data_IF_561636244142
#
_entry.id   IF_561636244142
#
_cell.length_a   1.000
_cell.length_b   1.000
_cell.length_c   1.000
_cell.angle_alpha   90.00
_cell.angle_beta   90.00
_cell.angle_gamma   90.00
#
_symmetry.space_group_name_H-M   'P 1'
#
loop_
_entity.id
_entity.type
_entity.pdbx_description
1 polymer ?
#
# COMPACT_ATOMS: atom_id res chain seq x y z
N UNK A 1 -11.94 2.47 -6.40
CA UNK A 1 -12.95 3.09 -7.48
C UNK A 1 -12.33 2.90 -9.09
N UNK A 2 -11.04 2.83 -9.21
CA UNK A 2 -11.37 2.21 -10.50
C UNK A 2 -11.64 0.93 -10.50
N UNK A 3 -10.55 -0.04 -10.07
CA UNK A 3 -11.42 -1.80 -10.22
C UNK A 3 -12.43 -1.66 -10.21
N UNK A 4 -13.40 -1.22 -9.44
CA UNK A 4 -14.73 -1.87 -9.48
C UNK A 4 -15.98 -0.91 -10.26
N UNK A 5 -14.95 0.02 -10.85
CA UNK A 5 -15.66 0.78 -12.06
C UNK A 5 -15.46 -0.28 -14.10
N UNK A 6 -13.74 -1.25 -13.35
CA UNK A 6 -13.52 -2.24 -13.97
C UNK A 6 -14.17 -3.77 -14.11
N UNK A 7 -14.94 -3.62 -12.99
CA UNK A 7 -15.89 -5.00 -12.55
C UNK A 7 -14.87 -5.88 -11.75
N UNK A 8 -13.41 -5.39 -11.77
CA UNK A 8 -12.61 -6.21 -10.82
C UNK A 8 -12.61 -5.79 -9.16
N UNK A 9 -13.53 -5.57 -8.14
CA UNK A 9 -13.72 -4.41 -7.18
C UNK A 9 -13.26 -5.56 -6.01
N UNK A 10 -12.67 -6.72 -6.45
CA UNK A 10 -12.21 -7.51 -5.46
C UNK A 10 -10.63 -8.36 -6.07
N UNK A 11 -10.18 -7.63 -6.79
CA UNK A 11 -8.94 -7.47 -7.20
C UNK A 11 -7.86 -6.67 -6.41
N UNK A 12 -6.54 -6.93 -6.72
CA UNK A 12 -5.53 -6.06 -6.47
C UNK A 12 -4.48 -5.69 -7.17
N UNK A 13 -4.08 -4.45 -7.86
CA UNK A 13 -2.88 -3.93 -8.14
C UNK A 13 -1.87 -3.48 -7.98
N UNK A 14 -0.49 -3.54 -8.39
CA UNK A 14 0.53 -2.60 -7.30
C UNK A 14 1.18 -1.88 -8.17
N UNK A 15 0.70 -0.66 -7.68
CA UNK A 15 1.47 0.84 -8.45
C UNK A 15 3.12 0.78 -7.92
N UNK A 16 3.59 0.85 -8.12
CA UNK A 16 5.43 1.49 -8.60
C UNK A 16 5.68 2.87 -8.68
N UNK A 17 5.98 3.52 -8.33
CA UNK A 17 6.37 4.99 -8.97
C UNK A 17 7.55 5.19 -8.69
N UNK A 18 8.46 5.39 -9.66
CA UNK A 18 10.14 5.00 -10.08
C UNK A 18 10.25 6.48 -10.70
N UNK A 19 11.99 6.44 -10.66
CA UNK A 19 12.27 7.46 -11.71
C UNK A 19 12.98 6.73 -12.86
N UNK A 20 13.43 7.94 -14.19
CA UNK A 20 13.63 7.78 -15.14
C UNK A 20 14.98 6.25 -15.43
N UNK A 21 15.72 6.55 -14.09
CA UNK A 21 16.95 5.01 -14.30
C UNK A 21 15.94 4.26 -14.23
N UNK A 22 15.48 4.08 -13.02
CA UNK A 22 14.86 2.75 -12.30
C UNK A 22 14.19 1.92 -13.77
N UNK A 23 12.74 2.86 -14.41
CA UNK A 23 12.25 2.58 -15.57
C UNK A 23 12.85 1.86 -16.75
N UNK A 24 13.92 3.05 -17.27
CA UNK A 24 15.42 2.64 -18.14
C UNK A 24 15.48 1.06 -18.30
N UNK A 25 15.66 1.02 -16.84
CA UNK A 25 16.67 -0.56 -16.50
C UNK A 25 15.36 -1.31 -17.00
N UNK A 26 14.51 -1.08 -16.73
CA UNK A 26 13.28 -2.59 -16.86
C UNK A 26 13.00 -2.29 -17.92
N UNK A 27 12.57 -0.96 -19.09
CA UNK A 27 12.42 -1.05 -20.50
C UNK A 27 13.31 -1.95 -21.06
N UNK A 28 14.92 -1.78 -21.15
CA UNK A 28 15.50 -2.09 -21.41
C UNK A 28 15.71 -3.90 -21.38
N UNK A 29 15.16 -4.80 -19.67
CA UNK A 29 15.55 -5.46 -19.74
C UNK A 29 14.49 -6.47 -20.47
N UNK A 30 13.14 -5.59 -20.45
CA UNK A 30 11.83 -6.66 -20.46
C UNK A 30 11.26 -6.00 -22.31
N UNK A 31 11.79 -5.06 -22.51
CA UNK A 31 11.06 -4.46 -24.07
C UNK A 31 12.23 -4.31 -24.84
N UNK A 32 13.65 -4.41 -24.34
CA UNK A 32 15.08 -4.13 -25.36
C UNK A 32 15.05 -3.31 -25.78
N UNK A 33 14.43 -1.58 -24.94
CA UNK A 33 14.47 -0.93 -25.27
C UNK A 33 15.51 0.03 -23.95
N UNK A 34 16.72 0.55 -24.25
CA UNK A 34 17.66 1.33 -23.52
C UNK A 34 17.25 3.10 -23.63
N UNK A 35 16.35 3.25 -23.27
CA UNK A 35 15.52 4.78 -22.59
C UNK A 35 14.90 4.67 -21.72
N UNK A 36 14.44 5.54 -21.06
CA UNK A 36 12.69 5.51 -20.27
C UNK A 36 11.67 5.51 -20.65
N UNK A 37 10.58 5.53 -20.09
CA UNK A 37 9.41 5.30 -20.85
C UNK A 37 8.64 5.92 -19.83
N UNK A 38 7.16 6.12 -20.04
CA UNK A 38 6.28 7.02 -18.93
C UNK A 38 5.84 5.32 -18.03
N UNK A 39 5.04 4.87 -18.49
CA UNK A 39 4.67 3.48 -17.88
C UNK A 39 4.97 2.03 -18.52
N UNK A 40 5.05 1.14 -17.67
CA UNK A 40 5.16 -0.20 -18.20
C UNK A 40 3.92 -1.28 -17.18
N UNK A 41 3.36 -1.82 -17.79
CA UNK A 41 2.32 -2.99 -17.51
C UNK A 41 2.88 -4.44 -17.25
N UNK A 42 2.73 -5.05 -16.14
CA UNK A 42 3.46 -6.56 -16.41
C UNK A 42 2.18 -7.13 -15.62
N UNK A 43 1.15 -8.10 -16.71
CA UNK A 43 0.37 -8.64 -16.17
C UNK A 43 0.53 -10.24 -15.23
N UNK A 44 0.07 -9.92 -14.05
CA UNK A 44 0.49 -11.35 -12.92
C UNK A 44 0.27 -12.91 -13.41
N UNK A 45 -0.35 -13.02 -14.79
CA UNK A 45 -0.71 -14.10 -15.68
C UNK A 45 0.68 -14.68 -16.15
N UNK A 46 1.40 -13.30 -16.81
CA UNK A 46 3.06 -13.72 -17.45
C UNK A 46 4.02 -13.86 -16.09
N UNK A 47 4.11 -14.86 -16.05
CA UNK A 47 5.30 -15.80 -15.13
C UNK A 47 4.66 -16.49 -14.08
N UNK A 48 3.35 -17.07 -14.11
CA UNK A 48 2.63 -17.35 -12.92
C UNK A 48 3.01 -18.64 -12.55
N UNK A 49 4.03 -19.33 -11.40
CA UNK A 49 4.54 -20.88 -11.10
C UNK A 49 3.58 -21.50 -11.50
N UNK A 50 3.23 -22.31 -12.09
CA UNK A 50 2.31 -23.49 -11.96
C UNK A 50 1.75 -23.83 -10.69
N UNK A 51 2.30 -24.05 -9.82
CA UNK A 51 2.08 -24.12 -8.32
C UNK A 51 0.96 -23.35 -7.67
N UNK A 52 0.67 -21.93 -8.13
CA UNK A 52 -0.53 -20.82 -7.65
C UNK A 52 -1.50 -21.57 -8.58
N UNK A 53 -2.08 -22.09 -9.71
CA UNK A 53 -3.08 -22.74 -11.02
C UNK A 53 -4.31 -23.29 -9.51
N UNK A 54 -4.61 -22.56 -9.42
CA UNK A 54 -5.94 -23.22 -8.16
C UNK A 54 -5.97 -22.10 -6.41
N UNK A 55 -5.27 -21.62 -6.67
CA UNK A 55 -5.23 -20.85 -5.38
C UNK A 55 -6.22 -19.24 -5.67
N UNK A 56 -7.19 -18.60 -5.17
CA UNK A 56 -7.83 -17.48 -5.48
C UNK A 56 -6.95 -16.62 -5.58
N UNK A 57 -5.85 -16.32 -5.86
CA UNK A 57 -4.96 -14.93 -6.42
C UNK A 57 -6.11 -14.08 -7.22
N UNK A 58 -6.08 -12.88 -6.72
CA UNK A 58 -6.61 -12.21 -7.17
C UNK A 58 -5.68 -10.80 -7.41
N UNK A 59 -5.11 -10.98 -7.81
CA UNK A 59 -3.84 -9.94 -8.36
C UNK A 59 -3.29 -9.73 -10.05
N UNK A 60 -4.03 -8.47 -10.48
CA UNK A 60 -3.89 -8.39 -11.97
C UNK A 60 -2.61 -7.93 -12.38
N UNK A 61 -1.75 -7.63 -11.44
CA UNK A 61 0.08 -7.43 -11.42
C UNK A 61 0.59 -6.30 -11.34
N UNK A 62 1.38 -5.85 -12.27
CA UNK A 62 2.10 -4.39 -11.37
C UNK A 62 2.07 -3.59 -12.42
N UNK A 63 1.91 -1.99 -12.30
CA UNK A 63 2.00 -0.95 -13.19
C UNK A 63 3.23 -0.62 -12.73
N UNK A 64 4.34 -0.25 -13.69
CA UNK A 64 5.50 0.88 -12.94
C UNK A 64 4.99 2.23 -13.67
N UNK A 65 5.42 3.57 -13.18
CA UNK A 65 5.50 4.66 -13.58
C UNK A 65 6.75 5.33 -13.07
N UNK A 66 7.24 6.50 -14.55
CA UNK A 66 8.17 7.02 -14.15
C UNK A 66 7.79 8.32 -14.24
N UNK A 67 7.75 8.80 -12.32
CA UNK A 67 7.65 10.54 -12.23
C UNK A 67 7.97 11.27 -13.06
N UNK A 68 9.62 11.22 -13.33
CA UNK A 68 10.21 12.40 -14.34
C UNK A 68 9.68 12.12 -15.64
N UNK A 69 9.58 10.98 -16.32
CA UNK A 69 8.84 11.45 -17.51
C UNK A 69 7.57 11.56 -17.53
N UNK A 70 6.34 11.24 -16.63
CA UNK A 70 5.11 12.35 -16.49
C UNK A 70 5.48 13.45 -16.23
N UNK A 71 6.51 14.08 -15.79
CA UNK A 71 6.41 15.31 -15.19
C UNK A 71 6.44 16.40 -16.50
N UNK A 72 7.64 15.56 -17.15
CA UNK A 72 7.89 16.25 -18.47
C UNK A 72 6.84 16.29 -19.78
N UNK A 73 5.96 15.05 -20.12
CA UNK A 73 4.87 15.04 -20.65
C UNK A 73 3.74 15.73 -19.94
N UNK A 74 3.24 16.18 -18.84
CA UNK A 74 2.24 17.16 -18.84
C UNK A 74 2.99 18.35 -18.47
N UNK A 75 3.81 18.72 -18.64
CA UNK A 75 4.58 19.86 -19.46
C UNK A 75 4.39 20.12 -21.06
N UNK A 76 4.97 19.09 -21.98
CA UNK A 76 4.78 18.91 -22.91
C UNK A 76 3.30 19.16 -23.42
N UNK A 77 2.52 18.71 -23.06
CA UNK A 77 1.08 18.17 -23.58
C UNK A 77 0.37 19.02 -23.13
N UNK A 78 1.01 20.52 -21.96
CA UNK A 78 -0.25 21.47 -21.32
C UNK A 78 -1.58 20.83 -20.23
N UNK A 79 -0.96 19.71 -19.78
CA UNK A 79 -2.03 19.16 -18.89
C UNK A 79 -1.47 19.49 -17.03
N UNK A 80 -2.36 19.07 -16.17
CA UNK A 80 -1.72 19.08 -15.33
C UNK A 80 -1.01 18.13 -14.34
N UNK A 81 -0.02 18.15 -13.64
CA UNK A 81 1.07 16.35 -13.19
C UNK A 81 -0.38 15.27 -12.41
N UNK A 82 -0.96 15.72 -12.27
CA UNK A 82 -2.13 14.99 -11.78
C UNK A 82 -3.02 14.25 -12.81
N UNK A 83 -3.18 15.23 -13.55
CA UNK A 83 -3.98 14.51 -14.69
C UNK A 83 -3.46 13.49 -15.28
N UNK A 84 -1.93 14.01 -15.61
CA UNK A 84 -1.13 12.59 -16.65
C UNK A 84 -1.34 11.55 -16.08
N UNK A 85 -0.90 11.68 -14.06
CA UNK A 85 -0.70 10.75 -13.60
C UNK A 85 -1.92 9.89 -13.62
N UNK A 86 -2.68 10.25 -13.29
CA UNK A 86 -4.40 9.55 -13.53
C UNK A 86 -4.42 8.81 -14.83
N UNK A 87 -4.09 9.32 -16.25
CA UNK A 87 -4.14 8.64 -17.31
C UNK A 87 -3.01 7.24 -17.06
N UNK A 88 -1.70 7.84 -16.79
CA UNK A 88 -0.90 6.42 -17.06
C UNK A 88 -1.31 5.67 -16.24
N UNK A 89 -1.93 5.60 -14.79
CA UNK A 89 -2.99 4.67 -13.94
C UNK A 89 -4.03 4.04 -14.76
N UNK A 90 -4.41 4.62 -15.43
CA UNK A 90 -5.90 4.10 -15.96
C UNK A 90 -5.56 3.41 -17.57
N UNK A 91 -4.67 4.09 -17.90
CA UNK A 91 -3.62 3.09 -18.91
C UNK A 91 -3.01 1.81 -18.88
N UNK A 92 -2.86 1.95 -17.74
CA UNK A 92 -1.82 0.68 -17.49
C UNK A 92 -2.53 -0.37 -16.78
N UNK A 93 -3.51 -0.26 -15.85
CA UNK A 93 -4.68 -0.86 -15.85
C UNK A 93 -5.52 -1.44 -16.80
N UNK A 94 -5.88 -0.61 -17.72
CA UNK A 94 -6.29 -1.12 -18.49
C UNK A 94 -5.42 -2.19 -19.54
N UNK A 95 -4.39 -2.02 -19.80
CA UNK A 95 -3.39 -3.29 -20.36
C UNK A 95 -3.33 -4.54 -19.55
N UNK A 96 -3.38 -4.23 -17.56
CA UNK A 96 -3.74 -5.43 -17.11
C UNK A 96 -4.69 -6.27 -17.25
N UNK A 97 -5.99 -5.41 -17.55
CA UNK A 97 -7.04 -6.02 -17.76
C UNK A 97 -7.25 -6.35 -19.43
N UNK A 98 -6.72 -7.00 -20.42
CA UNK A 98 -6.09 -7.33 -21.62
C UNK A 98 -6.34 -6.43 -22.55
N UNK A 99 -6.49 -5.21 -22.41
CA UNK A 99 -6.98 -4.30 -23.57
C UNK A 99 -5.65 -3.84 -24.31
N UNK A 100 -5.53 -3.69 -25.36
CA UNK A 100 -4.12 -3.93 -26.01
C UNK A 100 -4.38 -2.71 -27.80
N UNK A 101 -4.17 -1.15 -27.52
CA UNK A 101 -3.96 -0.69 -28.58
C UNK A 101 -3.05 -0.52 -29.49
N UNK A 102 -2.08 -2.09 -29.58
CA UNK A 102 -1.05 -2.24 -30.54
C UNK A 102 -1.48 -3.08 -31.64
N UNK A 103 -2.72 -3.92 -31.34
CA UNK A 103 -3.20 -4.98 -32.35
C UNK A 103 -4.18 -4.00 -33.11
N UNK A 104 -4.95 -3.33 -33.05
CA UNK A 104 -5.38 -2.69 -34.52
C UNK A 104 -6.18 -1.62 -34.06
N UNK A 105 -6.41 -1.01 -34.83
CA UNK A 105 -7.12 0.37 -34.99
C UNK A 105 -8.51 0.31 -34.15
N UNK A 106 -9.17 -0.67 -34.10
CA UNK A 106 -10.42 -1.09 -33.44
C UNK A 106 -10.51 -0.82 -32.56
N UNK A 107 -8.84 -2.13 -31.73
CA UNK A 107 -9.11 -2.39 -30.40
C UNK A 107 -8.32 -0.97 -29.70
N UNK A 108 -7.95 0.13 -30.48
CA UNK A 108 -7.11 1.25 -30.13
C UNK A 108 -8.33 1.85 -29.42
N UNK A 109 -9.28 2.22 -30.64
CA UNK A 109 -10.51 2.89 -30.05
C UNK A 109 -11.29 2.55 -28.53
N UNK A 110 -11.66 1.38 -29.16
CA UNK A 110 -12.06 0.75 -27.83
C UNK A 110 -11.11 1.09 -26.46
N UNK A 111 -9.70 1.10 -26.59
CA UNK A 111 -9.08 1.58 -25.44
C UNK A 111 -9.22 3.10 -24.98
N UNK A 112 -9.20 3.67 -26.05
CA UNK A 112 -8.86 5.14 -25.96
C UNK A 112 -10.81 5.64 -25.15
N UNK A 113 -11.48 5.04 -25.89
CA UNK A 113 -13.13 5.23 -25.13
C UNK A 113 -13.16 4.76 -24.07
N UNK A 114 -12.64 3.28 -23.32
CA UNK A 114 -12.46 2.94 -22.20
C UNK A 114 -11.91 4.04 -21.13
N UNK A 115 -10.46 4.69 -21.46
CA UNK A 115 -9.93 5.71 -20.84
C UNK A 115 -10.38 6.82 -21.16
N UNK A 116 -11.45 7.36 -21.76
CA UNK A 116 -11.98 8.41 -21.81
C UNK A 116 -12.95 8.19 -20.28
N UNK A 117 -13.70 6.87 -20.45
CA UNK A 117 -15.15 6.72 -19.70
C UNK A 117 -14.75 6.95 -18.03
N UNK A 118 -13.43 6.30 -17.83
CA UNK A 118 -13.16 6.01 -17.12
C UNK A 118 -12.52 7.28 -15.98
N UNK A 119 -11.61 8.23 -16.85
CA UNK A 119 -11.70 9.41 -16.40
C UNK A 119 -12.39 10.01 -16.31
N UNK A 120 -13.62 10.50 -16.76
CA UNK A 120 -15.09 11.17 -16.53
C UNK A 120 -15.13 10.31 -15.38
N UNK A 121 -15.75 9.28 -15.13
CA UNK A 121 -15.86 8.68 -14.04
C UNK A 121 -15.33 9.30 -12.44
N UNK A 122 -14.06 9.17 -12.72
CA UNK A 122 -13.32 9.63 -11.39
C UNK A 122 -13.06 10.79 -11.38
N UNK A 123 -13.18 11.87 -12.57
CA UNK A 123 -13.27 13.33 -12.61
C UNK A 123 -14.62 13.80 -11.73
N UNK A 124 -15.52 13.15 -11.87
CA UNK A 124 -17.48 13.55 -11.64
C UNK A 124 -17.19 12.68 -10.20
N UNK A 125 -16.87 11.49 -9.67
CA UNK A 125 -16.44 11.24 -8.43
C UNK A 125 -15.22 11.50 -7.35
N UNK A 126 -14.45 12.25 -7.66
CA UNK A 126 -13.22 12.56 -6.89
C UNK A 126 -13.43 13.18 -5.37
N UNK A 127 -14.85 13.17 -5.34
CA UNK A 127 -15.07 13.55 -3.69
C UNK A 127 -15.93 12.55 -2.98
N UNK A 128 -16.37 11.16 -3.91
CA UNK A 128 -16.52 10.42 -2.42
C UNK A 128 -15.94 9.34 -2.02
N UNK A 129 -14.74 9.49 -2.28
CA UNK A 129 -13.45 8.60 -1.15
C UNK A 129 -12.34 9.42 -0.81
N UNK A 130 -12.72 10.22 0.16
CA UNK A 130 -11.48 11.19 0.92
C UNK A 130 -10.36 9.72 1.26
N UNK A 131 -9.37 9.83 0.87
CA UNK A 131 -7.98 9.05 1.56
C UNK A 131 -8.17 9.15 3.10
N UNK A 132 -7.68 8.29 3.99
CA UNK A 132 -7.76 8.78 4.91
C UNK A 132 -6.25 8.41 6.17
N UNK A 133 -5.62 9.22 6.59
CA UNK A 133 -4.35 9.61 6.94
C UNK A 133 -4.53 8.91 8.12
N UNK A 134 -3.93 7.85 8.63
CA UNK A 134 -3.34 7.65 9.74
C UNK A 134 -1.81 7.80 10.58
N UNK A 135 -1.74 8.70 11.50
CA UNK A 135 -0.44 8.93 12.18
C UNK A 135 0.04 8.02 12.76
N UNK A 136 1.48 8.15 12.40
CA UNK A 136 2.26 7.06 13.43
C UNK A 136 3.34 8.22 14.47
N UNK A 137 2.64 7.33 16.03
CA UNK A 137 3.34 8.14 17.22
C UNK A 137 4.88 7.49 17.77
N UNK A 138 5.55 6.48 16.82
CA UNK A 138 6.42 5.93 17.49
C UNK A 138 7.75 6.83 17.31
N UNK A 139 7.77 8.03 17.25
CA UNK A 139 8.89 8.90 17.09
C UNK A 139 9.25 10.02 18.24
N UNK A 140 7.40 9.95 18.86
CA UNK A 140 7.28 10.63 19.77
C UNK A 140 7.84 10.33 20.74
N UNK A 141 7.68 9.18 20.95
CA UNK A 141 8.44 8.06 22.50
C UNK A 141 9.65 7.59 21.68
N UNK A 142 10.29 7.96 20.85
CA UNK A 142 11.57 7.77 20.92
C UNK A 142 12.74 8.72 21.19
N UNK A 143 12.01 9.95 21.15
CA UNK A 143 12.22 11.79 22.01
C UNK A 143 12.18 11.66 23.31
N UNK A 144 11.06 10.47 23.94
CA UNK A 144 11.15 10.10 25.26
C UNK A 144 11.78 9.53 25.96
N UNK A 145 11.89 7.92 24.91
CA UNK A 145 12.79 7.60 25.58
C UNK A 145 14.55 7.85 25.39
N UNK A 146 15.17 8.86 24.55
CA UNK A 146 16.12 9.18 24.26
C UNK A 146 16.42 10.56 25.74
N UNK A 147 15.62 11.19 26.33
CA UNK A 147 15.36 11.94 27.49
C UNK A 147 15.83 11.17 29.05
N UNK A 148 14.87 9.96 28.75
CA UNK A 148 14.63 9.17 29.85
C UNK A 148 13.55 10.04 30.77
N UNK A 149 12.70 10.57 29.88
CA UNK A 149 11.75 11.12 30.80
C UNK A 149 10.24 10.45 30.54
N UNK A 150 9.16 11.59 30.97
CA UNK A 150 7.58 10.90 30.26
C UNK A 150 7.12 11.82 29.48
N UNK A 151 8.14 13.20 29.38
CA UNK A 151 7.96 13.52 28.11
C UNK A 151 8.80 13.33 26.96
N UNK A 152 8.11 14.03 25.82
CA UNK A 152 7.25 14.03 25.38
C UNK A 152 5.71 12.99 25.40
N UNK A 153 4.78 12.99 26.00
CA UNK A 153 3.95 11.59 25.76
C UNK A 153 3.23 11.43 24.52
N UNK A 154 3.66 10.19 23.95
CA UNK A 154 2.88 9.48 22.66
C UNK A 154 1.13 9.50 22.68
N UNK A 155 0.91 9.15 23.96
CA UNK A 155 -1.18 9.19 24.38
C UNK A 155 -1.18 10.89 23.73
N UNK A 156 -0.61 11.68 24.79
CA UNK A 156 -0.75 13.28 24.12
C UNK A 156 -0.49 13.84 22.65
N UNK A 157 0.60 13.32 22.12
CA UNK A 157 0.45 13.41 20.60
C UNK A 157 -0.50 13.06 19.89
N UNK A 158 -1.10 11.52 20.23
CA UNK A 158 -2.24 10.79 19.58
C UNK A 158 -3.67 11.78 19.30
N UNK A 159 -4.04 12.06 20.46
CA UNK A 159 -5.11 12.98 20.75
C UNK A 159 -4.95 14.70 20.37
N UNK A 160 -4.18 15.45 20.07
CA UNK A 160 -3.68 16.59 18.84
C UNK A 160 -3.58 16.05 17.41
N UNK A 161 -3.22 14.63 17.16
CA UNK A 161 -3.16 14.08 15.83
C UNK A 161 -4.67 14.07 15.61
N UNK A 162 -5.96 13.41 16.44
CA UNK A 162 -7.10 13.26 16.05
C UNK A 162 -8.15 14.44 15.65
N UNK A 163 -7.51 15.29 16.91
CA UNK A 163 -8.05 16.90 16.62
C UNK A 163 -7.58 17.56 15.39
N UNK A 164 -6.26 17.00 14.92
CA UNK A 164 -6.15 18.08 13.99
C UNK A 164 -6.95 17.37 12.33
N UNK A 165 -7.36 16.50 12.34
CA UNK A 165 -7.81 15.33 11.28
C UNK A 165 -7.53 14.23 11.20
N UNK A 166 -6.54 13.52 12.04
CA UNK A 166 -6.09 12.56 11.41
C UNK A 166 -7.99 11.04 11.81
N UNK A 167 -7.31 10.11 10.60
CA UNK A 167 -8.29 8.60 10.62
C UNK A 167 -7.88 8.20 11.69
N UNK A 168 -6.79 7.76 11.74
CA UNK A 168 -6.33 7.40 12.58
C UNK A 168 -5.45 7.59 13.20
N UNK A 169 -4.70 6.42 14.38
CA UNK A 169 -3.38 6.46 14.90
C UNK A 169 -2.93 5.25 14.86
N UNK A 170 -1.49 5.23 14.31
CA UNK A 170 -0.22 3.96 14.14
C UNK A 170 0.43 3.92 15.43
N UNK A 171 0.57 2.75 15.87
CA UNK A 171 1.72 2.84 16.82
C UNK A 171 2.26 0.69 16.79
N UNK A 172 3.48 1.22 16.78
CA UNK A 172 4.89 0.02 17.03
C UNK A 172 4.78 -0.59 18.28
N UNK A 173 4.50 -1.49 18.79
CA UNK A 173 4.99 -2.32 19.81
C UNK A 173 6.18 -3.45 19.79
N UNK A 174 7.08 -2.97 19.92
CA UNK A 174 8.41 -3.96 19.68
C UNK A 174 8.76 -4.75 20.51
N UNK A 175 9.52 -6.27 19.95
CA UNK A 175 9.61 -7.34 21.03
C UNK A 175 10.61 -6.78 22.29
N UNK A 176 11.15 -5.48 21.71
CA UNK A 176 12.57 -4.88 22.76
C UNK A 176 12.27 -3.65 23.31
N UNK A 177 10.88 -2.94 23.07
CA UNK A 177 10.32 -1.93 23.91
C UNK A 177 11.51 -0.81 23.84
N UNK A 178 11.32 -0.50 22.06
CA UNK A 178 12.98 0.38 22.04
C UNK A 178 12.30 2.03 21.85
N UNK A 179 10.65 2.07 22.00
CA UNK A 179 10.21 3.53 21.95
C UNK A 179 8.94 3.58 22.26
N UNK A 180 7.93 2.58 22.06
CA UNK A 180 6.56 2.77 22.40
C UNK A 180 6.81 1.51 23.59
N UNK A 181 6.23 1.67 24.28
CA UNK A 181 5.84 0.61 25.76
C UNK A 181 4.32 0.29 25.84
N UNK A 182 3.96 -0.75 26.61
CA UNK A 182 2.96 -1.21 27.00
C UNK A 182 1.90 -0.62 27.52
N UNK A 183 2.52 0.57 28.34
CA UNK A 183 1.50 1.36 28.92
C UNK A 183 1.15 2.69 28.01
N UNK A 184 1.51 2.83 26.80
CA UNK A 184 1.28 3.67 25.98
C UNK A 184 0.16 3.17 25.13
N UNK A 185 0.55 1.86 24.35
CA UNK A 185 -0.71 1.10 24.34
C UNK A 185 -2.00 0.94 24.57
N UNK A 186 -1.67 0.50 25.84
CA UNK A 186 -3.22 0.28 26.80
C UNK A 186 -3.63 1.73 26.66
N UNK A 187 -3.02 2.75 27.24
CA UNK A 187 -3.68 4.08 27.40
C UNK A 187 -4.23 4.36 25.49
N UNK A 188 -3.33 4.49 24.42
CA UNK A 188 -3.97 4.98 23.68
C UNK A 188 -5.61 4.02 22.98
N UNK A 189 -5.42 2.40 23.66
CA UNK A 189 -7.00 1.63 23.67
C UNK A 189 -7.55 2.61 24.17
N UNK A 190 -7.83 2.94 25.08
CA UNK A 190 -8.80 3.61 25.90
C UNK A 190 -9.42 4.97 25.34
N UNK A 191 -8.24 5.84 24.69
CA UNK A 191 -8.45 7.29 24.66
C UNK A 191 -8.95 7.38 23.28
N UNK A 192 -8.14 7.23 22.12
CA UNK A 192 -8.24 7.03 20.85
C UNK A 192 -9.57 6.58 20.38
N UNK A 193 -9.92 8.24 19.55
CA UNK A 193 -11.43 7.61 19.39
C UNK A 193 -11.78 7.45 17.87
N UNK A 194 -11.11 7.49 17.13
CA UNK A 194 -10.89 7.26 15.77
C UNK A 194 -10.46 5.56 15.30
N UNK A 195 -9.30 4.99 14.73
CA UNK A 195 -9.00 3.54 14.53
C UNK A 195 -7.23 3.87 15.31
N UNK A 196 -7.17 2.44 16.12
CA UNK A 196 -5.76 2.10 16.64
C UNK A 196 -5.67 0.87 15.42
N UNK A 197 -4.70 1.40 14.95
CA UNK A 197 -3.75 0.31 14.21
C UNK A 197 -2.37 0.12 15.11
N UNK A 198 -2.31 -1.33 15.44
CA UNK A 198 -0.80 -1.54 16.18
C UNK A 198 -0.25 -2.66 15.22
N UNK A 199 1.18 -1.66 14.85
CA UNK A 199 2.09 -2.77 14.18
C UNK A 199 3.11 -3.39 15.06
N UNK A 200 3.17 -4.70 14.79
CA UNK A 200 3.56 -5.77 15.50
C UNK A 200 4.29 -6.69 14.59
N UNK A 201 5.68 -7.30 15.12
CA UNK A 201 5.95 -8.45 15.03
C UNK A 201 5.14 -9.40 14.68
N UNK A 202 5.32 -11.36 14.73
CA UNK A 202 4.26 -12.24 14.90
C UNK A 202 5.08 -13.09 15.71
N UNK A 203 5.70 -12.66 16.61
CA UNK A 203 5.93 -13.32 18.37
C UNK A 203 4.81 -13.36 19.06
N UNK A 204 4.89 -14.91 20.01
CA UNK A 204 3.74 -15.36 20.95
C UNK A 204 3.68 -14.16 21.99
N UNK A 205 4.37 -13.78 22.48
CA UNK A 205 4.01 -12.36 23.30
C UNK A 205 3.23 -11.40 22.84
N UNK A 206 3.50 -10.74 21.98
CA UNK A 206 2.80 -9.13 21.13
C UNK A 206 1.72 -9.98 20.51
N UNK A 207 1.19 -10.89 20.06
CA UNK A 207 0.31 -11.49 19.52
C UNK A 207 -0.83 -12.16 20.83
N UNK A 208 -0.75 -12.40 21.69
CA UNK A 208 -1.11 -12.60 23.15
C UNK A 208 -1.68 -11.48 23.43
N UNK A 209 -0.45 -10.14 23.67
CA UNK A 209 -1.17 -8.88 24.19
C UNK A 209 -1.84 -8.19 23.36
N UNK A 210 -1.88 -8.25 22.07
CA UNK A 210 -2.83 -7.55 21.00
C UNK A 210 -4.12 -8.38 20.88
N UNK A 211 -4.55 -9.67 21.14
CA UNK A 211 -5.34 -10.68 21.29
C UNK A 211 -6.32 -10.05 22.39
N UNK A 212 -5.74 -9.54 23.95
CA UNK A 212 -6.52 -9.01 25.37
C UNK A 212 -6.67 -7.32 24.77
N UNK A 213 -5.60 -6.91 24.35
CA UNK A 213 -6.15 -5.61 23.90
C UNK A 213 -7.52 -4.96 22.66
N UNK A 214 -7.53 -5.61 21.77
CA UNK A 214 -8.44 -5.67 20.97
C UNK A 214 -8.34 -4.39 20.22
N UNK A 215 -6.72 -4.22 19.37
CA UNK A 215 -6.77 -3.10 18.19
C UNK A 215 -7.57 -2.91 17.20
N UNK A 216 -8.06 -1.88 16.58
CA UNK A 216 -9.35 -1.90 15.62
C UNK A 216 -8.77 -2.50 13.98
N UNK A 217 -7.28 -2.51 14.50
CA UNK A 217 -6.33 -3.27 12.95
C UNK A 217 -5.13 -3.20 13.91
N UNK A 218 -4.65 -4.52 13.14
CA UNK A 218 -3.14 -5.02 13.16
C UNK A 218 -2.15 -5.11 11.84
N UNK A 219 -1.02 -4.48 12.06
CA UNK A 219 -0.33 -4.42 10.48
C UNK A 219 1.17 -5.92 10.98
N UNK A 220 1.36 -6.61 10.89
CA UNK A 220 2.11 -7.23 11.12
C UNK A 220 3.48 -7.01 10.05
N UNK A 221 4.75 -6.59 10.93
CA UNK A 221 5.70 -6.16 10.09
C UNK A 221 6.94 -6.95 10.70
N UNK A 222 7.89 -7.11 9.50
CA UNK A 222 9.52 -7.60 10.28
C UNK A 222 9.82 -6.93 11.15
N UNK A 223 9.59 -7.92 12.26
CA UNK A 223 11.10 -7.48 13.68
C UNK A 223 12.23 -8.05 13.58
N UNK A 224 12.75 -9.20 13.05
CA UNK A 224 13.95 -9.83 12.70
C UNK A 224 14.71 -10.01 11.44
N UNK A 225 15.79 -9.90 11.18
CA UNK A 225 16.62 -9.96 9.86
C UNK A 225 15.94 -10.66 9.17
N UNK A 226 15.64 -12.38 9.33
CA UNK A 226 15.25 -13.60 8.81
C UNK A 226 14.25 -13.29 8.10
N UNK A 227 13.10 -12.22 8.83
CA UNK A 227 11.63 -12.02 8.66
C UNK A 227 11.53 -11.11 7.35
N UNK A 228 12.79 -10.43 7.54
CA UNK A 228 12.85 -9.57 5.81
C UNK A 228 12.67 -10.20 4.41
N UNK A 229 12.29 -9.64 3.22
CA UNK A 229 12.95 -9.60 2.41
C UNK A 229 14.34 -8.86 1.91
N UNK A 230 14.38 -8.75 0.50
CA UNK A 230 15.26 -7.59 0.19
C UNK A 230 15.10 -6.04 0.13
N UNK A 231 13.70 -6.46 -0.37
CA UNK A 231 13.51 -4.62 -0.10
C UNK A 231 13.39 -3.94 1.68
N UNK A 232 13.31 -5.20 2.58
CA UNK A 232 12.67 -4.83 3.79
C UNK A 232 11.16 -4.77 4.31
N UNK A 233 10.61 -5.68 3.56
CA UNK A 233 9.59 -5.35 3.67
C UNK A 233 8.64 -7.21 4.31
N UNK A 234 8.08 -7.84 5.09
CA UNK A 234 7.99 -8.83 5.52
C UNK A 234 7.78 -10.09 4.86
N UNK A 235 8.60 -10.76 4.76
CA UNK A 235 8.76 -12.37 4.09
C UNK A 235 7.45 -13.34 4.44
N UNK A 236 6.53 -12.70 3.50
CA UNK A 236 5.27 -14.03 3.53
C UNK A 236 5.16 -15.21 3.08
N UNK A 237 6.19 -15.34 2.38
CA UNK A 237 6.10 -16.62 0.66
C UNK A 237 7.24 -16.96 2.39
N UNK A 238 8.10 -17.21 2.80
CA UNK A 238 8.99 -17.64 3.97
C UNK A 238 8.69 -18.10 5.01
N UNK A 239 7.51 -17.48 5.16
CA UNK A 239 6.77 -17.33 6.74
C UNK A 239 5.47 -18.27 6.71
N UNK A 240 4.88 -18.43 5.77
CA UNK A 240 3.67 -18.59 5.29
C UNK A 240 2.62 -19.39 6.43
N UNK A 241 3.13 -20.14 6.67
CA UNK A 241 2.55 -21.09 7.68
C UNK A 241 2.11 -20.37 9.29
N UNK A 242 3.35 -19.66 9.56
CA UNK A 242 3.09 -18.31 11.13
C UNK A 242 2.34 -17.53 11.13
N UNK A 243 2.07 -17.03 9.59
CA UNK A 243 1.52 -15.50 9.32
C UNK A 243 -0.31 -16.47 9.17
N UNK A 244 -0.37 -17.37 8.67
CA UNK A 244 -1.77 -17.73 8.19
C UNK A 244 -2.20 -18.22 9.41
N UNK A 245 -1.23 -18.69 10.35
CA UNK A 245 -1.62 -18.97 12.29
C UNK A 245 -1.73 -17.62 12.76
N UNK A 246 -1.20 -16.44 12.75
CA UNK A 246 -1.38 -15.20 13.55
C UNK A 246 -2.61 -14.70 13.06
N UNK A 247 -2.97 -14.07 11.47
CA UNK A 247 -4.25 -13.62 11.02
C UNK A 247 -5.34 -14.57 11.32
N UNK A 248 -5.66 -16.22 11.22
CA UNK A 248 -6.41 -16.54 12.04
C UNK A 248 -7.19 -16.41 13.04
N UNK A 249 -5.80 -16.20 13.98
CA UNK A 249 -6.08 -16.05 15.33
C UNK A 249 -6.60 -14.51 15.72
N UNK A 250 -6.03 -13.72 14.88
CA UNK A 250 -6.79 -12.51 15.13
C UNK A 250 -8.21 -12.09 14.37
N UNK A 251 -8.34 -12.32 13.33
CA UNK A 251 -9.80 -12.80 12.81
C UNK A 251 -10.60 -13.80 13.37
N UNK A 252 -10.52 -14.43 14.52
CA UNK A 252 -11.61 -14.62 15.47
C UNK A 252 -11.24 -13.76 16.53
N UNK A 253 -10.97 -13.02 16.68
CA UNK A 253 -11.20 -11.87 17.57
C UNK A 253 -11.98 -10.36 17.20
N UNK A 254 -12.53 -10.66 15.70
CA UNK A 254 -12.75 -9.85 14.72
C UNK A 254 -11.66 -8.32 14.68
N UNK A 255 -10.59 -8.78 14.63
CA UNK A 255 -9.24 -7.70 14.40
C UNK A 255 -8.96 -8.00 13.13
N UNK A 256 -9.05 -6.76 12.01
CA UNK A 256 -8.59 -7.19 10.77
C UNK A 256 -6.86 -7.03 10.76
#
# INVERSE_FOLDING_TARGET
MLLKQCGADDHTVSLHLVTDAEIRELNSRYRHKDMPTNVLSFPFADGMDPSFAGLPVRELGEIVISLDTAGREAEEFGQTFEDRLIWLVTHGLLHLLGYDHERSGAEEQRMQTRETELIAYLSQNRRTSMPHLAINVDHVATIRQARGTIEPDPVAAAAICELAGASGIVVHLREDRRHIQDRDVQLLRQTVKTRLNLEMGASREIIDFALELKPDMVTLVPEKRQELTTEGGLNVTGQKKKLAQTVKSMAARDIP
#
